data_IF_733760613114
#
_entry.id   IF_733760613114
#
_cell.length_a   1.000
_cell.length_b   1.000
_cell.length_c   1.000
_cell.angle_alpha   90.00
_cell.angle_beta   90.00
_cell.angle_gamma   90.00
#
_symmetry.space_group_name_H-M   'P 1'
#
loop_
_entity.id
_entity.type
_entity.pdbx_description
1 polymer ?
#
# COMPACT_ATOMS: atom_id res chain seq x y z
N UNK A 1 25.75 3.36 -1.47
CA UNK A 1 24.88 4.17 -0.46
C UNK A 1 24.53 5.40 -0.55
N UNK A 2 25.65 6.25 -1.08
CA UNK A 2 25.32 7.45 -1.48
C UNK A 2 24.85 7.94 -2.33
N UNK A 3 24.42 7.18 -3.87
CA UNK A 3 23.74 7.71 -5.09
C UNK A 3 22.09 7.68 -4.44
N UNK A 4 21.84 6.72 -3.35
CA UNK A 4 20.02 7.22 -3.06
C UNK A 4 19.43 8.25 -2.61
N UNK A 5 20.29 9.43 -2.34
CA UNK A 5 20.17 10.58 -1.41
C UNK A 5 19.02 11.40 -2.54
N UNK A 6 19.32 11.66 -3.97
CA UNK A 6 18.07 12.14 -4.25
C UNK A 6 17.17 11.93 -4.36
N UNK A 7 17.00 10.00 -4.28
CA UNK A 7 15.97 9.45 -4.83
C UNK A 7 14.48 9.97 -3.38
N UNK A 8 15.64 9.84 -2.26
CA UNK A 8 15.13 9.89 -0.41
C UNK A 8 14.25 10.67 -0.45
N UNK A 9 15.06 12.12 -0.97
CA UNK A 9 14.87 13.50 -0.62
C UNK A 9 13.70 13.95 -1.77
N UNK A 10 13.12 13.71 -2.71
CA UNK A 10 12.19 13.92 -4.29
C UNK A 10 11.42 14.43 -2.92
N UNK A 11 10.28 13.84 -1.96
CA UNK A 11 9.38 14.15 -1.71
C UNK A 11 9.84 15.48 -1.01
N UNK A 12 10.54 16.06 -0.29
CA UNK A 12 11.18 17.38 -0.15
C UNK A 12 10.62 18.98 -1.11
N UNK A 13 10.62 18.11 -2.39
CA UNK A 13 10.10 19.42 -3.31
C UNK A 13 8.33 19.81 -3.59
N UNK A 14 7.25 18.93 -2.27
CA UNK A 14 6.38 18.88 -2.00
C UNK A 14 6.08 20.24 -0.79
N UNK A 15 4.61 20.69 -0.79
CA UNK A 15 4.48 21.68 0.10
C UNK A 15 4.59 21.13 1.79
N UNK A 16 4.82 21.49 2.30
CA UNK A 16 5.09 20.86 4.20
C UNK A 16 3.89 19.83 4.61
N UNK A 17 2.57 20.29 4.03
CA UNK A 17 1.44 19.50 4.58
C UNK A 17 1.40 18.12 4.15
N UNK A 18 1.96 18.15 2.66
CA UNK A 18 1.68 16.88 2.16
C UNK A 18 3.13 15.60 2.23
N UNK A 19 4.18 16.50 2.98
CA UNK A 19 5.22 15.93 3.01
C UNK A 19 4.83 14.49 4.58
N UNK A 20 4.49 15.09 5.35
CA UNK A 20 3.77 13.80 6.31
C UNK A 20 2.98 12.89 5.98
N UNK A 21 2.27 12.69 5.08
CA UNK A 21 1.78 11.62 4.34
C UNK A 21 2.75 10.86 3.29
N UNK A 22 3.57 11.69 2.97
CA UNK A 22 4.34 10.91 1.85
C UNK A 22 5.79 10.76 2.64
N UNK A 23 5.86 10.84 3.10
CA UNK A 23 7.09 10.53 3.78
C UNK A 23 6.78 8.99 5.53
N UNK A 24 5.51 8.57 5.81
CA UNK A 24 4.84 7.61 6.39
C UNK A 24 4.77 5.93 5.62
N UNK A 25 5.67 5.25 5.81
CA UNK A 25 5.19 3.96 5.27
C UNK A 25 4.14 3.39 6.05
N UNK A 26 3.53 3.70 6.83
CA UNK A 26 2.13 3.13 7.32
C UNK A 26 1.46 2.42 6.09
N UNK A 27 0.80 3.37 5.78
CA UNK A 27 -0.12 2.83 4.80
C UNK A 27 -0.11 2.23 3.80
N UNK A 28 1.32 1.88 3.23
CA UNK A 28 1.70 0.26 2.71
C UNK A 28 1.61 -0.57 3.18
N UNK A 29 2.60 -0.49 4.30
CA UNK A 29 3.12 -1.66 5.46
C UNK A 29 1.21 -2.36 5.81
N UNK A 30 0.53 -1.35 6.20
CA UNK A 30 -0.58 -1.97 6.69
C UNK A 30 -1.11 -2.53 5.26
N UNK A 31 -1.42 -2.09 3.76
CA UNK A 31 -1.86 -2.64 2.68
C UNK A 31 -1.28 -4.58 2.77
N UNK A 32 0.20 -4.02 2.22
CA UNK A 32 1.08 -5.77 2.58
C UNK A 32 0.70 -6.87 3.83
N UNK A 33 0.74 -5.94 4.81
CA UNK A 33 0.53 -7.05 6.05
C UNK A 33 -0.91 -7.71 6.22
N UNK A 34 -2.20 -6.87 5.06
CA UNK A 34 -3.30 -7.15 5.13
C UNK A 34 -3.68 -8.60 3.64
N UNK A 35 -2.40 -8.57 2.74
CA UNK A 35 -2.03 -9.43 1.89
C UNK A 35 -1.74 -9.96 2.30
N UNK A 36 -0.47 -9.97 3.08
CA UNK A 36 0.18 -11.27 3.42
C UNK A 36 -0.90 -11.89 4.44
N UNK A 37 -1.28 -11.99 5.35
CA UNK A 37 -2.62 -12.55 5.80
C UNK A 37 -3.72 -12.93 5.20
N UNK A 38 -4.22 -12.31 4.39
CA UNK A 38 -5.23 -12.98 3.33
C UNK A 38 -4.70 -14.31 2.42
N UNK A 39 -3.23 -14.03 1.98
CA UNK A 39 -2.56 -14.84 1.43
C UNK A 39 -2.17 -16.41 1.66
N UNK A 40 -1.70 -16.30 3.62
CA UNK A 40 -1.12 -16.85 4.12
C UNK A 40 -2.12 -18.10 4.51
N UNK A 41 -3.95 -17.81 4.74
CA UNK A 41 -4.79 -18.55 4.56
C UNK A 41 -4.43 -19.80 3.12
N UNK A 42 -4.28 -19.29 2.34
CA UNK A 42 -4.67 -20.51 1.29
C UNK A 42 -3.42 -21.11 0.79
N UNK A 43 -2.31 -20.51 1.09
CA UNK A 43 -1.22 -21.20 1.56
C UNK A 43 -0.14 -21.03 -0.35
N UNK A 44 -0.74 -21.83 -0.68
CA UNK A 44 -0.52 -22.17 -2.36
C UNK A 44 -1.71 -22.19 -3.84
N UNK A 45 -1.11 -21.06 -4.59
CA UNK A 45 -2.27 -20.83 -5.64
C UNK A 45 -1.96 -21.71 -6.65
N UNK A 46 -3.30 -22.15 -7.62
CA UNK A 46 -3.02 -22.87 -9.04
C UNK A 46 -2.69 -22.58 -10.27
N UNK A 47 -2.76 -20.95 -10.23
CA UNK A 47 -2.30 -20.44 -10.93
C UNK A 47 -1.83 -18.66 -10.65
N UNK A 48 -1.26 -17.87 -11.44
CA UNK A 48 -1.33 -16.41 -10.91
C UNK A 48 -2.96 -15.40 -11.07
N UNK A 49 -3.91 -16.14 -12.04
CA UNK A 49 -5.34 -15.26 -12.08
C UNK A 49 -5.56 -15.44 -10.89
N UNK A 50 -5.45 -16.91 -9.77
CA UNK A 50 -6.09 -16.62 -8.95
C UNK A 50 -5.61 -15.45 -7.93
N UNK A 51 -4.27 -15.26 -7.44
CA UNK A 51 -3.61 -14.55 -6.74
C UNK A 51 -4.02 -13.26 -6.96
N UNK A 52 -4.08 -12.85 -8.21
CA UNK A 52 -4.25 -11.65 -9.22
C UNK A 52 -5.71 -11.31 -8.69
N UNK A 53 -7.02 -11.79 -8.71
CA UNK A 53 -8.14 -11.77 -8.64
C UNK A 53 -7.89 -11.67 -7.05
N UNK A 54 -7.52 -12.45 -5.94
CA UNK A 54 -7.65 -11.83 -4.38
C UNK A 54 -6.84 -10.43 -4.17
N UNK A 55 -6.00 -10.41 -4.62
CA UNK A 55 -5.44 -9.18 -4.27
C UNK A 55 -5.77 -7.84 -4.82
N UNK A 56 -6.61 -7.94 -6.26
CA UNK A 56 -7.55 -7.21 -6.06
C UNK A 56 -8.92 -6.95 -5.78
N UNK A 57 -9.61 -7.83 -4.95
CA UNK A 57 -10.36 -7.70 -4.14
C UNK A 57 -9.77 -7.09 -2.99
N UNK A 58 -9.08 -7.37 -2.47
CA UNK A 58 -8.34 -6.91 -1.19
C UNK A 58 -8.28 -5.35 -1.37
N UNK A 59 -7.61 -4.82 -2.73
CA UNK A 59 -7.65 -3.58 -3.07
C UNK A 59 -8.44 -2.65 -3.27
N UNK A 60 -9.62 -3.18 -3.51
CA UNK A 60 -10.93 -2.93 -3.69
C UNK A 60 -11.72 -2.51 -1.88
N UNK A 61 -11.53 -3.45 -1.43
CA UNK A 61 -12.19 -3.30 -0.10
C UNK A 61 -11.26 -2.10 0.56
N UNK A 62 -10.01 -2.26 0.35
CA UNK A 62 -9.23 -0.77 1.15
C UNK A 62 -9.40 0.38 0.79
N UNK A 63 -9.69 0.46 -0.85
CA UNK A 63 -9.89 1.39 -1.42
C UNK A 63 -11.49 1.94 -0.88
N UNK A 64 -12.26 1.27 -0.52
CA UNK A 64 -13.68 1.49 0.09
C UNK A 64 -13.53 2.06 1.48
N UNK A 65 -12.79 1.31 2.12
CA UNK A 65 -12.33 2.01 3.94
C UNK A 65 -12.02 3.15 3.56
N UNK A 66 -11.16 3.73 2.39
CA UNK A 66 -10.23 4.68 2.75
C UNK A 66 -11.17 6.07 2.01
N UNK A 67 -11.94 5.91 0.71
CA UNK A 67 -13.05 6.61 1.03
C UNK A 67 -13.75 7.25 1.73
N UNK A 68 -14.79 6.16 2.92
CA UNK A 68 -15.23 6.50 3.95
C UNK A 68 -14.67 7.24 4.66
N UNK A 69 -13.44 6.79 5.46
CA UNK A 69 -12.99 7.20 6.61
C UNK A 69 -12.58 8.89 5.68
N UNK A 70 -12.29 9.29 4.47
CA UNK A 70 -12.25 10.83 4.01
C UNK A 70 -13.28 11.60 3.96
N UNK A 71 -14.52 10.92 3.98
CA UNK A 71 -16.09 11.58 4.04
C UNK A 71 -16.28 12.10 5.11
N UNK A 72 -15.75 11.25 6.46
CA UNK A 72 -15.80 11.90 7.88
C UNK A 72 -15.24 13.00 8.13
#
# INVERSE_FOLDING_TARGET
>A
MDDAEPDVLVYMTFLKEHRAKLHSPNPIERLNGEIKRRTEVIGIFPNDDVIVRLVGAILLEQNDECAVQRAR
#
